data_IF_354236158283
#
_entry.id   IF_354236158283
#
_cell.length_a   1.000
_cell.length_b   1.000
_cell.length_c   1.000
_cell.angle_alpha   90.00
_cell.angle_beta   90.00
_cell.angle_gamma   90.00
#
_symmetry.space_group_name_H-M   'P 1'
#
loop_
_entity.id
_entity.type
_entity.pdbx_description
1 polymer ?
#
# COMPACT_ATOMS: atom_id res chain seq x y z
N UNK A 1 7.51 7.84 -9.85
CA UNK A 1 8.72 7.16 -10.28
C UNK A 1 8.32 5.54 -10.66
N UNK A 2 9.52 5.12 -11.25
CA UNK A 2 9.16 3.52 -11.61
C UNK A 2 8.99 3.33 -13.48
N UNK A 3 8.59 4.82 -14.16
CA UNK A 3 8.71 5.08 -15.53
C UNK A 3 10.12 4.60 -16.20
N UNK A 4 9.33 3.65 -17.36
CA UNK A 4 10.27 2.89 -18.00
C UNK A 4 11.62 1.50 -17.63
N UNK A 5 11.15 1.03 -16.04
CA UNK A 5 11.52 -0.16 -15.17
C UNK A 5 10.37 -0.94 -15.26
N UNK A 6 9.28 -1.05 -15.13
CA UNK A 6 8.11 -1.66 -15.29
C UNK A 6 6.83 -1.32 -16.07
N UNK A 7 6.56 -2.00 -16.39
CA UNK A 7 5.25 -1.99 -17.55
C UNK A 7 3.99 -1.20 -16.74
N UNK A 8 3.60 -1.60 -15.61
CA UNK A 8 2.37 -1.37 -14.92
C UNK A 8 2.47 0.08 -14.25
N UNK A 9 3.62 0.84 -14.22
CA UNK A 9 3.90 2.00 -13.63
C UNK A 9 2.69 3.66 -13.50
N UNK A 10 2.89 4.02 -12.21
CA UNK A 10 1.18 4.87 -11.93
C UNK A 10 0.56 3.84 -11.63
N UNK A 11 0.00 2.31 -11.94
CA UNK A 11 -0.74 1.58 -11.69
C UNK A 11 -0.86 0.77 -10.40
N UNK A 12 -2.17 0.21 -9.74
CA UNK A 12 -1.95 -0.81 -9.00
C UNK A 12 -1.83 -1.88 -9.21
N UNK A 13 -1.25 -2.97 -9.15
CA UNK A 13 -0.67 -4.28 -9.38
C UNK A 13 -1.90 -4.65 -10.10
N UNK A 14 -2.03 -5.66 -10.95
CA UNK A 14 -3.19 -6.64 -11.06
C UNK A 14 -2.84 -8.05 -11.12
N UNK A 15 -1.80 -8.67 -10.38
CA UNK A 15 -1.42 -9.71 -10.19
C UNK A 15 -1.56 -9.90 -8.11
N UNK A 16 -1.38 -10.79 -7.64
CA UNK A 16 -0.75 -11.20 -6.34
C UNK A 16 0.87 -10.73 -5.83
N UNK A 17 1.02 -10.06 -4.79
CA UNK A 17 2.50 -10.18 -4.56
C UNK A 17 2.66 -10.37 -2.95
N UNK A 18 4.11 -10.67 -3.07
CA UNK A 18 4.91 -11.58 -1.49
C UNK A 18 5.23 -10.23 -0.74
N UNK A 19 5.34 -10.41 0.56
CA UNK A 19 6.25 -9.29 1.24
C UNK A 19 7.54 -10.19 1.77
N UNK A 20 8.52 -9.79 1.29
CA UNK A 20 9.64 -10.53 1.44
C UNK A 20 10.55 -10.23 2.49
N UNK A 21 11.53 -11.06 3.08
CA UNK A 21 12.41 -10.79 4.17
C UNK A 21 14.10 -11.50 3.57
N UNK A 22 14.92 -11.43 4.20
CA UNK A 22 16.10 -11.97 4.06
C UNK A 22 15.87 -13.74 4.05
N UNK A 23 15.22 -14.05 5.13
CA UNK A 23 14.76 -15.44 4.72
C UNK A 23 13.58 -16.08 3.90
N UNK A 24 13.14 -15.33 2.95
CA UNK A 24 12.04 -15.16 1.88
C UNK A 24 11.17 -14.61 2.48
N UNK A 25 9.79 -15.50 1.73
CA UNK A 25 8.36 -15.29 1.90
C UNK A 25 8.20 -14.93 3.72
N UNK A 26 7.34 -13.81 3.76
CA UNK A 26 7.07 -13.22 5.37
C UNK A 26 5.50 -13.51 4.95
N UNK A 27 4.77 -13.14 3.96
CA UNK A 27 3.13 -13.52 3.51
C UNK A 27 3.30 -12.82 2.61
N UNK A 28 1.72 -13.36 2.06
CA UNK A 28 1.32 -12.50 0.78
C UNK A 28 0.42 -11.47 1.41
N UNK A 29 0.58 -10.62 0.27
CA UNK A 29 -0.27 -9.12 0.58
C UNK A 29 -1.50 -9.71 -0.38
N UNK A 30 -2.44 -8.59 0.16
CA UNK A 30 -4.17 -8.74 -0.18
C UNK A 30 -3.88 -8.83 -1.95
N UNK A 31 -5.41 -9.38 -2.00
CA UNK A 31 -5.44 -9.85 -3.65
C UNK A 31 -5.71 -8.49 -4.13
N UNK A 32 -4.90 -8.28 -5.48
CA UNK A 32 -4.80 -7.39 -6.58
C UNK A 32 -6.10 -6.47 -6.50
N UNK A 33 -7.07 -6.79 -6.64
CA UNK A 33 -8.58 -6.37 -6.91
C UNK A 33 -9.06 -5.51 -5.69
N UNK A 34 -8.87 -5.96 -4.45
CA UNK A 34 -9.21 -5.59 -3.29
C UNK A 34 -8.35 -4.08 -2.77
N UNK A 35 -7.23 -3.71 -3.62
CA UNK A 35 -6.16 -2.46 -3.45
C UNK A 35 -6.86 -1.52 -3.54
N UNK A 36 -7.33 -1.07 -4.78
CA UNK A 36 -8.28 0.11 -4.71
C UNK A 36 -9.00 0.32 -4.03
N UNK A 37 -9.85 -0.06 -3.03
CA UNK A 37 -10.85 0.09 -1.93
C UNK A 37 -10.12 0.51 -0.73
N UNK A 38 -8.68 -0.63 -0.86
CA UNK A 38 -8.37 -0.36 0.52
C UNK A 38 -7.58 0.74 0.66
N UNK A 39 -6.60 1.59 -0.59
CA UNK A 39 -6.12 2.67 -0.99
C UNK A 39 -7.34 3.76 -0.52
N UNK A 40 -8.90 4.03 -1.22
CA UNK A 40 -9.82 4.69 -0.78
C UNK A 40 -10.05 4.60 0.63
N UNK A 41 -9.83 3.87 1.25
CA UNK A 41 -10.59 3.98 2.60
C UNK A 41 -9.57 4.58 3.44
N UNK A 42 -8.13 3.93 3.01
CA UNK A 42 -6.93 4.96 3.51
C UNK A 42 -6.89 6.16 3.91
N UNK A 43 -7.13 6.74 2.29
CA UNK A 43 -7.33 8.40 2.40
C UNK A 43 -8.28 8.63 2.57
N UNK A 44 -9.45 8.57 2.81
CA UNK A 44 -10.68 8.17 3.53
C UNK A 44 -10.25 8.59 5.29
N UNK A 45 -10.00 7.86 5.55
CA UNK A 45 -9.42 8.03 7.03
C UNK A 45 -7.98 9.04 7.16
N UNK A 46 -7.48 9.24 6.52
CA UNK A 46 -6.42 9.61 6.47
C UNK A 46 -7.12 11.52 6.55
N UNK A 47 -8.43 11.74 5.58
CA UNK A 47 -8.85 13.03 5.70
C UNK A 47 -9.15 13.52 6.85
N UNK A 48 -9.97 12.37 7.57
CA UNK A 48 -11.22 12.42 8.81
C UNK A 48 -10.32 12.19 10.21
N UNK A 49 -9.19 11.69 9.92
CA UNK A 49 -8.63 11.24 11.00
C UNK A 49 -7.90 12.86 12.03
N UNK A 50 -7.86 12.81 13.39
CA UNK A 50 -8.18 14.16 13.84
C UNK A 50 -6.72 13.92 14.94
N UNK A 51 -6.08 12.65 14.71
CA UNK A 51 -4.67 12.62 15.69
C UNK A 51 -3.98 13.69 14.60
N UNK A 52 -2.65 14.14 15.31
CA UNK A 52 -1.76 14.79 14.86
C UNK A 52 -0.95 14.56 13.29
N UNK A 53 -0.46 15.27 12.29
CA UNK A 53 -0.24 14.39 11.29
C UNK A 53 1.42 13.84 11.46
N UNK A 54 2.15 14.07 12.29
CA UNK A 54 3.19 13.12 12.69
C UNK A 54 2.55 11.97 12.94
N UNK A 55 1.17 11.42 13.72
CA UNK A 55 0.72 10.00 14.02
C UNK A 55 0.23 9.74 12.68
N UNK A 56 -0.58 10.05 11.83
CA UNK A 56 -1.39 10.11 11.13
C UNK A 56 -0.28 9.21 9.87
N UNK A 57 1.08 10.25 9.55
CA UNK A 57 2.10 9.61 9.04
C UNK A 57 2.53 8.24 9.63
N UNK A 58 2.66 7.77 10.07
CA UNK A 58 3.06 6.92 10.88
C UNK A 58 2.59 5.65 10.58
N UNK A 59 0.91 6.10 10.72
CA UNK A 59 -0.25 4.69 10.73
C UNK A 59 -0.26 5.05 8.93
N UNK A 60 -0.58 5.70 8.10
CA UNK A 60 -0.28 5.79 7.19
C UNK A 60 1.15 4.95 6.32
N UNK A 61 2.14 4.67 6.95
CA UNK A 61 3.18 4.18 6.47
C UNK A 61 3.11 2.91 6.68
N UNK A 62 2.44 2.28 8.16
CA UNK A 62 2.24 0.80 8.22
C UNK A 62 0.85 0.40 7.65
N UNK A 63 0.30 1.18 7.67
CA UNK A 63 -1.24 0.38 6.52
C UNK A 63 -0.72 -0.06 4.86
N UNK A 64 0.40 1.17 4.40
CA UNK A 64 0.60 1.29 3.32
C UNK A 64 1.89 -0.04 2.66
N UNK A 65 2.55 -0.36 3.70
CA UNK A 65 3.54 -1.30 3.61
C UNK A 65 2.73 -2.57 3.51
#
# INVERSE_FOLDING_TARGET
>A
MMMALTDDAGRFRHGGVGVFSEKGLVHMAPPANRVPELIINLFEWLKEAKDHLLIRSCVFHYEFD
#
